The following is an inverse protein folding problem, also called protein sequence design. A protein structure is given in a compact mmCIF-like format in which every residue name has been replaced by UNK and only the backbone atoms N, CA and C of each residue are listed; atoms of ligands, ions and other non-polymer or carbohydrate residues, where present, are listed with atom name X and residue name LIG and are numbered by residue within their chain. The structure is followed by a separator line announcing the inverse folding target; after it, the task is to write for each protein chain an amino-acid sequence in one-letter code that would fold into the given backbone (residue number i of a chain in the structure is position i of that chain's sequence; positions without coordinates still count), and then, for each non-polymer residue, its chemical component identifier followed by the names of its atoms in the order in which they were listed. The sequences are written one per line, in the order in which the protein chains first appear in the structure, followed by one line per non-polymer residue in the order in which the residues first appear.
data_IF_774152851531
#
_entry.id   IF_774152851531
#
_cell.length_a   1.000
_cell.length_b   1.000
_cell.length_c   1.000
_cell.angle_alpha   90.00
_cell.angle_beta   90.00
_cell.angle_gamma   90.00
#
_symmetry.space_group_name_H-M   'P 1'
#
loop_
_entity.id
_entity.type
_entity.pdbx_description
1 polymer ?
#
# COMPACT_ATOMS: atom_id res chain seq x y z
N UNK A 1 -65.72 -16.14 -12.55
CA UNK A 1 -64.47 -16.56 -12.66
C UNK A 1 -63.66 -17.21 -11.68
N UNK A 2 -63.62 -18.54 -11.88
CA UNK A 2 -63.07 -19.71 -10.56
C UNK A 2 -61.26 -19.73 -10.77
N UNK A 3 -60.36 -19.15 -10.35
CA UNK A 3 -58.74 -19.20 -10.26
C UNK A 3 -58.71 -20.76 -9.55
N UNK A 4 -58.48 -21.64 -10.68
CA UNK A 4 -58.30 -23.01 -10.00
C UNK A 4 -57.29 -23.37 -9.20
N UNK A 5 -57.11 -24.11 -7.81
CA UNK A 5 -56.62 -24.42 -7.12
C UNK A 5 -55.00 -24.66 -7.44
N UNK A 6 -54.80 -25.49 -8.89
CA UNK A 6 -53.89 -25.84 -9.75
C UNK A 6 -53.03 -24.96 -10.38
N UNK A 7 -53.54 -23.74 -10.59
CA UNK A 7 -52.91 -22.40 -11.24
C UNK A 7 -52.51 -22.06 -10.21
N UNK A 8 -52.62 -21.29 -8.88
CA UNK A 8 -52.16 -20.47 -7.89
C UNK A 8 -50.87 -21.54 -7.22
N UNK A 9 -50.89 -23.00 -6.96
CA UNK A 9 -49.54 -23.66 -6.84
C UNK A 9 -49.02 -23.80 -7.76
N UNK A 10 -49.34 -23.87 -9.40
CA UNK A 10 -48.10 -23.68 -10.19
C UNK A 10 -47.47 -22.20 -10.67
N UNK A 11 -47.90 -21.10 -10.29
CA UNK A 11 -47.92 -20.00 -9.95
C UNK A 11 -46.78 -19.70 -8.86
N UNK A 12 -46.87 -20.22 -7.82
CA UNK A 12 -45.89 -20.27 -6.60
C UNK A 12 -44.60 -21.22 -6.47
N UNK A 13 -44.76 -22.59 -7.27
CA UNK A 13 -43.88 -23.30 -7.82
C UNK A 13 -42.88 -23.29 -8.50
N UNK A 14 -43.47 -22.73 -9.59
CA UNK A 14 -42.46 -22.18 -11.01
C UNK A 14 -41.17 -21.10 -10.68
N UNK A 15 -41.52 -19.86 -9.44
CA UNK A 15 -40.19 -19.22 -9.14
C UNK A 15 -39.50 -19.47 -8.26
N UNK A 16 -40.40 -20.60 -6.90
CA UNK A 16 -39.76 -20.96 -6.05
C UNK A 16 -38.25 -21.83 -6.81
N UNK A 17 -38.78 -22.79 -8.12
CA UNK A 17 -37.71 -23.75 -8.68
C UNK A 17 -36.77 -23.21 -8.86
N UNK A 18 -37.28 -21.83 -9.84
CA UNK A 18 -36.39 -20.83 -10.60
C UNK A 18 -35.50 -20.43 -9.05
N UNK A 19 -35.79 -19.81 -8.52
CA UNK A 19 -34.95 -19.18 -7.16
C UNK A 19 -34.20 -20.36 -6.47
N UNK A 20 -34.56 -21.71 -6.17
CA UNK A 20 -33.53 -22.78 -5.74
C UNK A 20 -32.79 -23.31 -6.81
N UNK A 21 -32.81 -23.04 -8.31
CA UNK A 21 -32.15 -23.47 -9.28
C UNK A 21 -31.36 -22.33 -8.87
N UNK A 22 -31.17 -21.31 -9.42
CA UNK A 22 -30.24 -19.84 -9.65
C UNK A 22 -29.43 -19.91 -7.96
N UNK A 23 -29.91 -20.51 -6.63
CA UNK A 23 -29.09 -20.45 -5.49
C UNK A 23 -27.99 -21.68 -5.54
N UNK A 24 -28.42 -22.45 -6.16
CA UNK A 24 -27.98 -23.58 -6.66
C UNK A 24 -26.69 -23.89 -7.50
N UNK A 25 -26.83 -23.21 -8.60
CA UNK A 25 -25.70 -22.44 -9.64
C UNK A 25 -24.47 -21.48 -8.83
N UNK A 26 -25.51 -20.40 -7.93
CA UNK A 26 -24.60 -19.65 -7.58
C UNK A 26 -23.63 -20.01 -6.26
N UNK A 27 -24.07 -21.18 -5.54
CA UNK A 27 -23.34 -21.81 -4.56
C UNK A 27 -22.34 -22.84 -5.47
N UNK A 28 -22.64 -23.53 -6.30
CA UNK A 28 -21.80 -24.38 -7.46
C UNK A 28 -20.39 -23.56 -7.62
N UNK A 29 -20.85 -22.73 -8.51
CA UNK A 29 -19.92 -21.60 -8.69
C UNK A 29 -18.57 -20.82 -8.01
N UNK A 30 -19.36 -20.22 -6.72
CA UNK A 30 -18.59 -20.12 -5.44
C UNK A 30 -17.69 -21.59 -5.01
N UNK A 31 -18.74 -22.67 -4.79
CA UNK A 31 -17.51 -23.34 -4.50
C UNK A 31 -16.88 -23.76 -5.07
N UNK A 32 -16.76 -24.05 -6.84
CA UNK A 32 -15.31 -23.88 -7.79
C UNK A 32 -14.54 -22.92 -7.16
N UNK A 33 -14.86 -21.66 -6.95
CA UNK A 33 -14.03 -20.67 -7.00
C UNK A 33 -13.18 -20.76 -5.46
N UNK A 34 -13.66 -20.95 -4.38
CA UNK A 34 -12.99 -20.87 -3.34
C UNK A 34 -12.04 -22.50 -3.18
N UNK A 35 -12.53 -23.73 -4.32
CA UNK A 35 -11.59 -24.44 -4.27
C UNK A 35 -10.42 -24.10 -5.07
N UNK A 36 -10.35 -23.27 -6.24
CA UNK A 36 -9.35 -22.83 -7.10
C UNK A 36 -8.48 -22.07 -6.38
N UNK A 37 -9.49 -21.49 -5.20
CA UNK A 37 -7.97 -20.47 -4.32
C UNK A 37 -7.52 -21.77 -3.17
N UNK A 38 -8.36 -23.11 -2.66
CA UNK A 38 -7.57 -23.68 -1.69
C UNK A 38 -6.69 -24.30 -2.25
N UNK A 39 -6.79 -24.51 -3.56
CA UNK A 39 -5.73 -25.50 -4.30
C UNK A 39 -4.72 -24.41 -5.31
N UNK A 40 -4.99 -23.58 -4.88
CA UNK A 40 -3.36 -21.92 -4.68
C UNK A 40 -2.26 -22.64 -3.80
N UNK A 41 -0.81 -22.94 -4.16
CA UNK A 41 0.07 -22.80 -3.04
C UNK A 41 0.15 -22.12 -2.13
N UNK A 42 0.14 -22.06 -0.70
CA UNK A 42 0.55 -21.44 0.29
C UNK A 42 1.53 -20.52 -0.47
N UNK A 43 1.33 -19.10 -0.25
CA UNK A 43 2.44 -18.43 -0.56
C UNK A 43 3.62 -18.25 -0.28
N UNK A 44 4.65 -18.94 -1.21
CA UNK A 44 6.15 -19.26 -0.01
C UNK A 44 6.21 -18.51 0.66
N UNK A 45 6.50 -18.95 1.80
CA UNK A 45 7.43 -18.51 3.43
C UNK A 45 8.86 -18.02 2.41
N UNK A 46 9.08 -16.49 2.22
CA UNK A 46 10.06 -15.76 1.61
C UNK A 46 11.34 -16.35 2.48
N UNK A 47 11.46 -17.57 1.70
CA UNK A 47 13.33 -18.27 2.90
C UNK A 47 14.56 -18.09 2.10
N UNK A 48 14.72 -16.90 1.25
CA UNK A 48 15.60 -17.12 0.37
C UNK A 48 14.89 -15.69 -0.61
N UNK A 49 15.85 -14.63 -0.99
CA UNK A 49 16.10 -13.77 -1.42
C UNK A 49 15.26 -13.71 -2.85
N UNK A 50 14.52 -13.34 -3.53
CA UNK A 50 14.63 -13.93 -4.79
C UNK A 50 15.92 -12.90 -5.91
N UNK A 51 16.18 -13.78 -6.77
CA UNK A 51 16.85 -12.62 -7.81
C UNK A 51 17.12 -11.44 -7.72
N UNK A 52 18.27 -10.73 -7.38
CA UNK A 52 18.20 -9.34 -7.66
C UNK A 52 18.11 -8.61 -8.82
N UNK A 53 18.21 -9.55 -9.96
CA UNK A 53 18.47 -9.64 -11.55
C UNK A 53 16.92 -9.02 -11.86
N UNK A 54 16.78 -7.99 -12.62
CA UNK A 54 15.31 -7.87 -13.04
C UNK A 54 15.16 -8.49 -14.45
N UNK A 55 16.20 -9.00 -15.03
CA UNK A 55 16.38 -9.92 -16.30
C UNK A 55 15.23 -10.85 -15.68
N UNK A 56 15.48 -11.83 -14.46
CA UNK A 56 15.12 -13.19 -14.35
C UNK A 56 13.60 -13.41 -14.48
N UNK A 57 12.98 -12.32 -14.76
CA UNK A 57 11.14 -12.06 -14.42
C UNK A 57 11.17 -11.83 -15.83
N UNK A 58 9.66 -12.14 -16.03
CA UNK A 58 8.60 -11.52 -17.09
C UNK A 58 7.80 -10.22 -16.65
N UNK A 59 7.76 -10.11 -15.30
CA UNK A 59 6.62 -8.56 -14.99
C UNK A 59 5.43 -9.08 -15.28
N UNK A 60 4.63 -10.34 -15.58
CA UNK A 60 3.83 -10.80 -15.84
C UNK A 60 2.89 -11.47 -15.07
N UNK A 61 1.38 -11.09 -14.66
CA UNK A 61 0.74 -11.93 -13.19
C UNK A 61 1.68 -11.51 -12.08
N UNK A 62 1.76 -12.67 -11.39
CA UNK A 62 2.58 -12.93 -10.41
C UNK A 62 4.46 -13.35 -10.52
N UNK A 63 4.74 -12.91 -11.61
CA UNK A 63 6.17 -13.27 -11.75
C UNK A 63 7.18 -11.86 -12.21
N UNK A 64 7.46 -11.33 -11.08
CA UNK A 64 7.64 -10.55 -10.19
C UNK A 64 8.63 -10.03 -9.33
N UNK A 65 9.81 -9.57 -9.04
CA UNK A 65 10.49 -9.33 -7.20
C UNK A 65 9.89 -9.10 -6.63
N UNK A 66 9.33 -9.65 -5.44
CA UNK A 66 9.02 -9.06 -4.51
C UNK A 66 9.79 -7.90 -3.28
N UNK A 67 10.86 -7.85 -3.89
CA UNK A 67 11.49 -6.40 -3.35
C UNK A 67 12.30 -5.77 -4.63
N UNK A 68 12.08 -4.34 -4.25
CA UNK A 68 12.96 -3.60 -4.93
C UNK A 68 14.56 -4.08 -5.45
N UNK A 69 14.94 -4.34 -6.37
CA UNK A 69 16.47 -4.35 -6.84
C UNK A 69 17.12 -3.61 -5.48
N UNK A 70 17.29 -2.83 -5.43
CA UNK A 70 18.13 -1.44 -4.80
C UNK A 70 18.36 -1.83 -2.80
N UNK A 71 16.89 -3.02 -2.58
CA UNK A 71 16.57 -3.51 -1.00
C UNK A 71 18.24 -4.46 -0.80
N UNK A 72 19.07 -4.84 -1.91
CA UNK A 72 19.37 -6.13 -1.28
C UNK A 72 21.36 -5.56 -0.83
N UNK A 73 21.50 -4.17 -1.69
CA UNK A 73 22.26 -3.61 -1.32
C UNK A 73 22.24 -2.74 -0.24
N UNK A 74 21.42 -2.23 0.60
CA UNK A 74 21.11 -0.72 1.35
C UNK A 74 22.12 -1.02 2.63
N UNK A 75 22.90 0.28 2.75
CA UNK A 75 23.65 0.27 3.88
C UNK A 75 22.86 0.43 5.17
N UNK A 76 23.30 0.90 6.22
CA UNK A 76 22.64 0.82 7.18
C UNK A 76 22.84 1.86 7.82
N UNK A 77 22.05 2.89 8.17
CA UNK A 77 22.27 4.65 8.72
C UNK A 77 21.80 4.46 10.32
N UNK A 78 22.08 5.58 10.82
CA UNK A 78 21.65 5.67 11.94
C UNK A 78 20.81 7.00 12.17
N UNK A 79 19.75 7.04 12.71
CA UNK A 79 18.81 8.58 12.48
C UNK A 79 18.39 8.30 14.04
N UNK A 80 18.54 9.59 14.62
CA UNK A 80 18.29 9.81 15.92
C UNK A 80 16.56 10.39 15.50
N UNK A 81 15.84 9.90 16.25
CA UNK A 81 14.21 10.60 16.69
C UNK A 81 14.05 11.54 17.16
N UNK A 82 13.53 12.71 17.29
CA UNK A 82 13.79 13.91 17.55
C UNK A 82 12.33 14.98 17.13
N UNK A 83 12.05 15.52 18.07
CA UNK A 83 11.03 16.77 17.90
C UNK A 83 11.10 17.84 16.60
N UNK A 84 10.58 17.99 15.84
CA UNK A 84 11.04 18.54 14.72
C UNK A 84 10.20 19.83 14.67
N UNK A 85 10.89 21.02 14.11
CA UNK A 85 10.13 22.09 13.93
C UNK A 85 9.12 22.19 12.35
N UNK A 86 9.64 20.85 11.60
CA UNK A 86 9.31 20.83 10.68
C UNK A 86 8.05 19.72 10.78
N UNK A 87 6.85 19.08 9.63
CA UNK A 87 5.89 18.47 9.65
C UNK A 87 5.03 19.11 11.00
N UNK A 88 4.81 20.76 10.92
CA UNK A 88 3.76 21.13 11.90
C UNK A 88 2.04 20.84 11.22
N UNK A 89 1.59 20.89 12.18
CA UNK A 89 0.09 20.84 11.63
C UNK A 89 -0.92 21.57 11.37
N UNK A 90 0.09 23.09 11.59
CA UNK A 90 -0.72 24.62 11.71
C UNK A 90 -0.07 25.28 10.60
N UNK A 91 1.40 24.70 10.63
CA UNK A 91 1.86 26.48 9.97
C UNK A 91 1.68 26.59 8.22
N UNK A 92 1.11 27.83 7.74
CA UNK A 92 0.64 27.82 6.47
C UNK A 92 1.65 26.64 5.48
N UNK A 93 2.60 26.19 5.50
CA UNK A 93 3.54 25.61 4.69
C UNK A 93 3.77 24.11 4.78
N UNK A 94 2.58 23.47 6.39
CA UNK A 94 2.37 22.00 6.75
C UNK A 94 2.10 21.63 5.31
N UNK A 95 0.92 21.50 4.28
CA UNK A 95 0.42 20.95 3.21
C UNK A 95 1.79 20.16 2.37
N UNK A 96 2.63 21.55 1.94
CA UNK A 96 3.62 20.91 0.88
C UNK A 96 4.46 20.69 1.84
N UNK A 97 4.93 20.69 3.15
CA UNK A 97 6.15 20.18 3.75
C UNK A 97 5.84 18.21 3.83
N UNK A 98 4.22 18.17 4.61
CA UNK A 98 3.85 16.60 4.46
C UNK A 98 4.06 16.09 3.39
N UNK A 99 3.76 16.90 1.66
CA UNK A 99 4.02 16.20 0.99
C UNK A 99 5.48 16.24 0.36
N UNK A 100 6.21 17.20 0.62
CA UNK A 100 7.82 16.15 0.24
C UNK A 100 8.35 15.31 0.79
N UNK A 101 7.73 14.40 1.17
CA UNK A 101 8.12 12.97 1.71
C UNK A 101 7.89 11.78 0.78
N UNK A 102 7.17 11.97 -0.44
CA UNK A 102 6.85 11.72 -1.38
C UNK A 102 7.53 12.18 -2.65
N UNK A 103 8.60 11.03 -3.27
CA UNK A 103 9.35 11.07 -4.60
C UNK A 103 8.40 12.01 -5.64
N UNK A 104 9.10 12.51 -6.77
CA UNK A 104 7.98 12.97 -8.37
C UNK A 104 6.93 11.88 -8.65
N UNK A 105 7.37 10.46 -8.18
CA UNK A 105 6.46 8.99 -8.95
C UNK A 105 6.04 9.08 -7.71
N UNK A 106 5.35 9.48 -6.84
CA UNK A 106 3.87 9.62 -5.80
C UNK A 106 4.71 7.96 -5.39
N UNK A 107 5.37 7.76 -5.05
CA UNK A 107 6.23 6.35 -4.58
C UNK A 107 6.34 5.42 -5.49
N UNK A 108 5.17 5.50 -6.57
CA UNK A 108 5.62 4.41 -7.73
C UNK A 108 7.25 4.30 -8.28
N UNK A 109 7.16 3.14 -9.07
CA UNK A 109 8.43 2.46 -9.81
C UNK A 109 8.06 1.88 -11.08
N UNK A 110 8.44 2.01 -12.54
CA UNK A 110 7.82 1.74 -13.47
C UNK A 110 9.02 0.14 -14.27
N UNK A 111 8.85 -0.59 -14.14
CA UNK A 111 9.81 -1.80 -14.22
C UNK A 111 9.06 -2.32 -15.11
N UNK A 112 9.77 -3.58 -16.34
CA UNK A 112 9.90 -4.68 -16.69
C UNK A 112 9.80 -4.43 -18.75
N UNK A 113 10.13 -5.07 -19.17
CA UNK A 113 9.96 -4.38 -20.74
C UNK A 113 8.27 -3.85 -21.00
N UNK A 114 7.16 -4.17 -19.88
CA UNK A 114 5.96 -3.70 -20.90
C UNK A 114 5.60 -1.99 -19.68
N UNK A 115 6.30 -1.95 -19.29
CA UNK A 115 6.72 -0.88 -18.50
C UNK A 115 5.67 -0.39 -17.04
N UNK A 116 6.01 -2.23 -16.36
CA UNK A 116 4.37 -2.15 -15.14
C UNK A 116 4.90 -0.88 -14.43
N UNK A 117 3.58 -0.89 -13.47
CA UNK A 117 3.25 0.27 -12.06
C UNK A 117 3.75 -0.14 -10.89
N UNK A 118 4.64 -0.38 -10.00
CA UNK A 118 4.50 -0.71 -9.09
C UNK A 118 4.74 0.08 -7.78
N UNK A 119 3.86 0.18 -6.69
CA UNK A 119 3.75 0.96 -5.53
C UNK A 119 4.69 0.35 -4.62
N UNK A 120 5.87 0.81 -3.89
CA UNK A 120 6.58 1.01 -3.16
C UNK A 120 6.27 1.21 -1.84
N UNK A 121 6.58 -0.65 -0.76
CA UNK A 121 5.54 -0.17 0.56
C UNK A 121 6.08 0.78 1.12
N UNK A 122 7.47 1.05 1.41
CA UNK A 122 8.01 2.37 1.99
C UNK A 122 7.27 3.33 1.73
N UNK A 123 7.02 3.80 0.40
CA UNK A 123 6.64 4.86 0.51
C UNK A 123 4.58 5.13 0.38
N UNK A 124 4.37 3.98 0.28
CA UNK A 124 2.58 3.83 0.85
C UNK A 124 2.73 4.23 1.87
N UNK A 125 3.31 3.75 3.29
CA UNK A 125 3.65 3.96 4.22
C UNK A 125 3.63 5.37 4.89
N UNK A 126 4.57 5.69 3.94
CA UNK A 126 4.43 7.35 4.11
C UNK A 126 3.41 8.42 3.27
N UNK A 127 2.72 7.62 2.36
CA UNK A 127 1.48 8.30 2.04
C UNK A 127 0.49 8.13 2.48
N UNK A 128 0.33 7.09 3.33
CA UNK A 128 -0.57 6.96 4.79
C UNK A 128 -1.07 8.11 5.77
N UNK A 129 0.34 8.13 5.85
CA UNK A 129 1.14 9.12 7.13
C UNK A 129 0.37 10.56 6.81
N UNK A 130 1.07 10.96 5.45
CA UNK A 130 0.27 12.34 4.73
C UNK A 130 -0.77 12.06 4.35
N UNK A 131 -1.28 11.31 4.55
CA UNK A 131 -3.28 11.16 4.25
C UNK A 131 -4.22 10.81 5.70
N UNK A 132 -3.47 10.79 6.95
CA UNK A 132 -3.67 10.95 7.96
C UNK A 132 -3.75 12.56 8.91
N UNK A 133 -2.43 12.91 8.03
CA UNK A 133 -2.51 14.15 8.05
C UNK A 133 -3.18 15.36 7.80
N UNK A 134 -4.01 14.81 6.40
CA UNK A 134 -4.78 16.34 5.48
C UNK A 134 -6.07 16.49 6.33
N UNK A 135 -6.88 15.90 6.87
CA UNK A 135 -8.18 16.05 7.80
C UNK A 135 -8.06 16.90 8.44
N UNK A 136 -6.79 17.54 9.41
CA UNK A 136 -6.18 18.41 10.14
C UNK A 136 -5.84 19.80 9.60
N UNK A 137 -5.66 19.57 8.18
CA UNK A 137 -5.24 21.01 7.55
C UNK A 137 -6.26 22.15 7.58
N UNK A 138 -6.15 23.27 8.00
CA UNK A 138 -6.79 24.57 8.06
C UNK A 138 -7.73 24.37 6.65
N UNK A 139 -7.65 23.70 5.50
CA UNK A 139 -8.43 24.10 4.38
C UNK A 139 -9.12 22.40 3.89
N UNK A 140 -8.65 21.54 5.10
CA UNK A 140 -8.71 20.10 4.72
C UNK A 140 -10.70 19.94 4.01
N UNK A 141 -10.43 19.43 3.12
CA UNK A 141 -11.04 18.91 2.37
C UNK A 141 -12.05 17.81 3.46
N UNK A 142 -13.14 17.46 2.59
CA UNK A 142 -13.88 16.22 3.45
C UNK A 142 -13.10 14.83 3.34
N UNK A 143 -12.57 14.70 4.54
CA UNK A 143 -11.66 13.07 4.45
C UNK A 143 -12.51 11.87 4.03
N UNK A 144 -11.93 11.51 3.21
CA UNK A 144 -12.51 9.91 2.27
C UNK A 144 -12.34 8.72 3.38
N UNK A 145 -13.45 8.55 4.17
CA UNK A 145 -13.04 7.92 5.64
C UNK A 145 -12.73 6.37 4.97
N UNK A 146 -13.60 5.69 3.92
CA UNK A 146 -12.65 3.97 3.04
C UNK A 146 -11.51 4.67 3.19
N UNK A 147 -10.62 5.22 2.63
CA UNK A 147 -9.17 5.46 2.55
C UNK A 147 -8.60 5.90 3.86
N UNK A 148 -8.64 6.45 4.99
CA UNK A 148 -8.47 6.84 6.17
C UNK A 148 -8.72 5.31 6.52
N UNK A 149 -9.40 4.93 6.95
CA UNK A 149 -9.76 3.30 7.34
C UNK A 149 -8.70 2.19 6.84
N UNK A 150 -8.47 2.06 5.42
CA UNK A 150 -7.09 1.55 4.76
C UNK A 150 -6.02 1.82 5.46
N UNK A 151 -5.43 2.85 5.35
CA UNK A 151 -4.30 3.62 5.84
C UNK A 151 -4.17 3.50 7.26
N UNK A 152 -4.92 3.71 8.17
CA UNK A 152 -4.79 2.96 9.71
C UNK A 152 -4.26 1.77 9.69
N UNK A 153 -5.06 0.69 9.00
CA UNK A 153 -5.20 -0.39 8.87
C UNK A 153 -3.84 -0.99 8.36
N UNK A 154 -3.45 -0.51 7.31
CA UNK A 154 -1.73 -0.34 6.84
C UNK A 154 -0.58 -0.27 8.15
N UNK A 155 -0.70 0.81 8.39
CA UNK A 155 0.77 1.25 9.26
C UNK A 155 0.32 0.03 10.56
N UNK A 156 -0.87 -0.16 11.12
CA UNK A 156 -1.17 -0.95 11.99
C UNK A 156 -0.24 -2.32 11.84
N UNK A 157 -0.65 -2.64 10.68
CA UNK A 157 -0.15 -4.18 10.16
C UNK A 157 0.99 -3.86 10.14
N UNK A 158 2.06 -2.83 9.33
CA UNK A 158 3.53 -2.76 9.09
C UNK A 158 3.70 -2.41 10.81
N UNK A 159 3.11 -2.15 11.58
CA UNK A 159 4.25 -1.37 12.92
C UNK A 159 3.83 -2.83 13.56
N UNK A 160 3.60 -3.88 13.24
CA UNK A 160 3.57 -5.30 13.78
C UNK A 160 4.53 -5.96 13.12
N UNK A 161 4.90 -5.98 12.02
CA UNK A 161 5.63 -6.68 11.22
C UNK A 161 6.99 -6.31 11.49
N UNK A 162 7.01 -5.21 11.41
CA UNK A 162 8.65 -4.72 12.12
C UNK A 162 8.57 -3.80 12.87
N UNK A 163 8.06 -4.47 14.58
CA UNK A 163 7.90 -3.50 15.41
C UNK A 163 9.67 -2.85 15.88
N UNK A 164 9.33 -1.85 16.15
CA UNK A 164 10.75 -1.61 17.42
C UNK A 164 9.83 -1.51 18.88
N UNK A 165 10.83 -2.29 19.38
CA UNK A 165 11.46 -2.60 21.07
C UNK A 165 12.34 -1.92 21.61
N UNK A 166 12.54 -1.14 21.32
CA UNK A 166 13.62 -0.14 21.76
C UNK A 166 12.60 0.77 22.96
N UNK A 167 13.45 0.71 24.16
CA UNK A 167 12.39 1.69 24.65
C UNK A 167 12.30 2.94 24.60
N UNK A 168 11.47 4.14 25.13
CA UNK A 168 11.68 5.23 25.11
C UNK A 168 12.35 5.90 26.33
N UNK A 169 13.08 6.81 25.80
CA UNK A 169 13.90 7.29 26.70
C UNK A 169 13.34 8.47 27.82
N UNK A 170 13.92 8.26 28.99
CA UNK A 170 13.04 9.15 30.13
C UNK A 170 11.94 8.72 30.72
N UNK A 171 11.67 9.51 31.73
CA UNK A 171 10.11 9.39 32.47
C UNK A 171 9.05 9.94 31.08
N UNK A 172 7.74 9.28 30.48
CA UNK A 172 7.47 9.80 30.26
C UNK A 172 6.09 11.42 30.90
N UNK A 173 6.14 10.71 32.24
CA UNK A 173 5.38 11.44 32.90
C UNK A 173 6.12 13.23 33.08
N UNK A 174 7.44 12.79 33.53
CA UNK A 174 8.52 14.34 33.76
C UNK A 174 8.98 14.81 32.43
N UNK A 175 9.10 14.79 31.23
CA UNK A 175 9.81 14.71 30.06
C UNK A 175 9.59 15.93 29.86
N UNK A 176 10.12 16.75 29.33
CA UNK A 176 9.44 18.02 28.73
C UNK A 176 9.96 17.90 27.31
N UNK A 177 8.74 17.73 26.49
CA UNK A 177 9.30 17.67 24.65
C UNK A 177 9.53 19.59 24.49
N UNK A 178 9.26 20.06 25.11
CA UNK A 178 9.83 21.29 24.58
C UNK A 178 11.52 21.98 24.73
N UNK A 179 12.09 20.94 25.56
CA UNK A 179 13.39 21.40 26.18
C UNK A 179 14.47 19.84 25.89
N UNK A 180 13.54 19.20 25.83
CA UNK A 180 14.35 17.25 25.82
C UNK A 180 13.41 17.01 24.58
N UNK A 181 13.63 17.26 23.18
CA UNK A 181 13.17 16.94 21.93
C UNK A 181 14.02 15.95 21.67
N UNK A 182 14.99 15.15 22.25
CA UNK A 182 16.28 14.28 21.26
C UNK A 182 15.59 13.04 22.03
N UNK A 183 15.10 11.93 21.03
CA UNK A 183 15.26 10.60 21.57
C UNK A 183 15.95 9.34 20.91
N UNK A 184 15.69 8.23 21.26
CA UNK A 184 16.73 6.90 20.74
C UNK A 184 17.25 7.44 19.41
N UNK A 185 18.38 6.92 19.25
CA UNK A 185 18.98 6.30 18.09
C UNK A 185 18.71 5.04 17.33
N UNK A 186 18.34 5.40 16.24
CA UNK A 186 18.15 3.61 14.99
C UNK A 186 18.89 3.35 14.53
N UNK A 187 19.13 2.19 14.29
CA UNK A 187 19.86 1.61 13.08
C UNK A 187 18.67 1.42 11.91
N UNK A 188 18.93 2.03 10.89
CA UNK A 188 17.89 2.28 10.15
C UNK A 188 18.86 1.39 8.72
N UNK A 189 17.91 0.87 7.43
CA UNK A 189 18.60 0.94 6.53
C UNK A 189 17.89 2.55 5.52
N UNK A 190 19.45 3.05 4.40
CA UNK A 190 19.79 4.03 4.22
C UNK A 190 18.50 4.28 2.46
N UNK A 191 17.05 5.28 3.40
CA UNK A 191 16.16 5.38 2.45
C UNK A 191 16.82 6.55 1.38
N UNK A 192 17.63 6.98 1.85
CA UNK A 192 18.55 7.92 0.75
C UNK A 192 18.79 6.70 -1.09
N UNK A 193 19.30 5.93 -0.68
CA UNK A 193 19.10 4.55 -1.64
C UNK A 193 17.99 4.37 -2.74
N UNK A 194 16.82 4.68 -1.70
CA UNK A 194 15.48 4.46 -2.20
C UNK A 194 14.59 4.96 -3.09
N UNK A 195 14.72 6.66 -2.14
CA UNK A 195 14.59 7.46 -3.11
C UNK A 195 15.34 7.88 -4.60
N UNK A 196 16.33 7.79 -4.67
CA UNK A 196 17.58 7.82 -5.47
C UNK A 196 17.14 6.95 -6.40
N UNK A 197 16.77 5.37 -6.29
CA UNK A 197 16.14 4.78 -6.98
C UNK A 197 15.16 5.09 -7.80
N UNK A 198 14.26 5.56 -7.15
CA UNK A 198 12.97 5.67 -7.37
C UNK A 198 12.74 7.71 -8.75
N UNK A 199 13.54 8.15 -8.26
CA UNK A 199 13.79 9.18 -8.93
C UNK A 199 14.46 9.10 -10.35
N UNK A 200 15.77 8.43 -10.31
CA UNK A 200 16.30 7.78 -11.91
C UNK A 200 15.58 6.49 -12.48
N UNK A 201 14.20 6.07 -11.91
CA UNK A 201 13.39 5.24 -12.64
C UNK A 201 12.78 6.25 -13.31
N UNK A 202 11.81 7.04 -12.39
CA UNK A 202 11.16 7.96 -13.04
C UNK A 202 11.43 8.92 -14.07
N UNK A 203 12.56 9.36 -14.38
CA UNK A 203 13.14 10.14 -14.91
C UNK A 203 13.37 9.29 -16.50
N UNK A 204 13.55 8.28 -16.03
CA UNK A 204 13.89 7.25 -17.36
C UNK A 204 12.33 7.37 -18.22
N UNK A 205 11.59 7.02 -17.32
CA UNK A 205 10.33 6.49 -17.92
C UNK A 205 9.75 8.19 -18.44
N UNK A 206 9.87 8.83 -17.60
CA UNK A 206 9.07 10.46 -18.61
C UNK A 206 10.05 10.55 -19.72
N UNK A 207 11.51 10.31 -20.00
CA UNK A 207 12.35 10.77 -21.20
C UNK A 207 11.86 10.25 -22.22
N UNK A 208 11.43 8.66 -22.09
CA UNK A 208 11.44 7.75 -22.93
C UNK A 208 9.76 7.75 -23.29
N UNK A 209 8.61 8.12 -22.42
CA UNK A 209 7.25 8.58 -22.62
C UNK A 209 7.19 9.82 -23.58
N UNK A 210 7.97 10.99 -23.58
CA UNK A 210 8.53 12.20 -24.26
C UNK A 210 8.95 12.00 -24.93
N UNK A 211 9.38 11.26 -25.78
CA UNK A 211 10.64 10.74 -27.00
C UNK A 211 9.14 10.21 -27.51
N UNK A 212 9.09 9.07 -27.30
CA UNK A 212 8.14 8.40 -28.07
C UNK A 212 6.66 9.21 -28.04
N UNK A 213 6.16 10.17 -27.41
CA UNK A 213 5.58 11.10 -27.84
C UNK A 213 5.94 12.47 -28.75
N UNK A 214 6.92 12.94 -29.12
CA UNK A 214 7.31 13.84 -29.39
C UNK A 214 7.93 13.39 -31.11
N UNK A 215 7.84 11.80 -30.94
CA UNK A 215 7.82 11.37 -32.64
C UNK A 215 6.48 11.02 -33.50
N UNK A 216 5.45 11.32 -32.99
CA UNK A 216 4.16 10.61 -33.38
C UNK A 216 3.56 12.39 -34.10
#
# INVERSE_FOLDING_TARGET
MRVQYSDVLLFLHLPLCTVSAILLLTLAEYAREVSKLSASPISPRISHLPSSDMLDYTFIGDDFPYALPVAQNLSTVVMQVEESVHFSLHHPNSHAEWQSVLPASLGTVILGPDNRTFAVPMFHELHCTVLLFEPFAPDAKKPHWGHIKHCMNYIRQWALCRADLTLELGSFEQRDFLRERVGAMHACQDWNAVYAYAATNWNEWINDWVKFHSTA
#
